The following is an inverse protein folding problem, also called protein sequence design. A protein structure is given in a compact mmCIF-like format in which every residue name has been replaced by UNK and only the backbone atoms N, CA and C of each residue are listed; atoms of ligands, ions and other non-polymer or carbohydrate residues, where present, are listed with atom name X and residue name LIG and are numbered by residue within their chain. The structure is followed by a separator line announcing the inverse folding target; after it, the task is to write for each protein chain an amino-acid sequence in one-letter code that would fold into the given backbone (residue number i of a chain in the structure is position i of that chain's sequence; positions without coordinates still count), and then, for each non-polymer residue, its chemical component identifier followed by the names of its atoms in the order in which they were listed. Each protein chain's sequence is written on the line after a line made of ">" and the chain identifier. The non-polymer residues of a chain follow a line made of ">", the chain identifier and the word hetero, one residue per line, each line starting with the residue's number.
data_IF_866852606234
#
_entry.id   IF_866852606234
#
_cell.length_a   1.000
_cell.length_b   1.000
_cell.length_c   1.000
_cell.angle_alpha   90.00
_cell.angle_beta   90.00
_cell.angle_gamma   90.00
#
_symmetry.space_group_name_H-M   'P 1'
#
loop_
_entity.id
_entity.type
_entity.pdbx_description
1 polymer ?
#
# COMPACT_ATOMS: atom_id res chain seq x y z
N UNK A 1 8.75 -15.77 -9.96
CA UNK A 1 7.54 -15.07 -10.76
C UNK A 1 6.72 -14.70 -9.43
N UNK A 2 6.14 -13.48 -9.45
CA UNK A 2 5.34 -13.47 -8.16
C UNK A 2 4.12 -13.69 -8.63
N UNK A 3 3.38 -13.53 -7.38
CA UNK A 3 1.75 -13.99 -7.28
C UNK A 3 0.93 -13.26 -5.57
N UNK A 4 1.17 -11.87 -6.12
CA UNK A 4 0.67 -11.01 -4.91
C UNK A 4 -1.06 -10.97 -5.20
N UNK A 5 -1.52 -11.48 -4.12
CA UNK A 5 -2.99 -11.04 -3.59
C UNK A 5 -3.50 -9.55 -3.00
N UNK A 6 -4.23 -8.92 -3.91
CA UNK A 6 -4.16 -7.58 -3.34
C UNK A 6 -5.97 -7.71 -3.27
N UNK A 7 -6.03 -7.06 -1.86
CA UNK A 7 -7.26 -6.46 -1.42
C UNK A 7 -7.63 -5.23 -1.27
N UNK A 8 -8.51 -4.57 -2.23
CA UNK A 8 -8.98 -3.05 -2.29
C UNK A 8 -10.39 -2.77 -1.12
N UNK A 9 -10.33 -2.42 -0.08
CA UNK A 9 -11.35 -1.75 0.87
C UNK A 9 -11.83 -1.18 0.43
N UNK A 10 -13.06 -0.56 0.33
CA UNK A 10 -13.70 0.79 0.09
C UNK A 10 -15.34 0.37 1.02
N UNK A 11 -15.23 1.99 1.79
CA UNK A 11 -16.02 2.64 2.55
C UNK A 11 -17.88 2.53 2.15
N UNK A 12 -18.37 1.61 2.24
CA UNK A 12 -19.87 1.51 1.47
C UNK A 12 -20.92 3.00 1.71
N UNK A 13 -21.22 3.72 0.53
CA UNK A 13 -21.88 4.67 0.52
C UNK A 13 -20.78 6.09 0.76
N UNK A 14 -19.97 6.56 1.72
CA UNK A 14 -19.31 7.15 2.24
C UNK A 14 -19.41 8.66 1.91
N UNK A 15 -19.42 8.95 0.87
CA UNK A 15 -19.70 10.30 0.75
C UNK A 15 -20.85 10.70 1.02
N UNK A 16 -21.92 10.23 0.76
CA UNK A 16 -23.70 10.55 0.84
C UNK A 16 -23.24 10.44 2.73
N UNK A 17 -22.96 9.19 3.22
CA UNK A 17 -22.98 9.32 4.88
C UNK A 17 -22.01 10.46 5.81
N UNK A 18 -21.17 11.13 5.14
CA UNK A 18 -20.45 12.46 5.38
C UNK A 18 -21.28 13.65 5.88
N UNK A 19 -22.05 13.52 4.36
CA UNK A 19 -23.67 14.47 4.61
C UNK A 19 -24.64 14.83 4.94
N UNK A 20 -25.08 13.46 5.60
CA UNK A 20 -26.22 13.19 5.92
C UNK A 20 -26.86 12.81 7.01
N UNK A 21 -27.94 13.50 7.99
CA UNK A 21 -28.81 14.03 7.29
C UNK A 21 -28.06 16.20 7.55
N UNK A 22 -26.62 16.25 7.77
CA UNK A 22 -26.37 17.36 7.59
C UNK A 22 -25.03 17.11 7.76
N UNK A 23 -23.62 18.04 7.54
CA UNK A 23 -22.08 17.87 7.13
C UNK A 23 -21.33 17.97 8.49
N UNK A 24 -21.38 16.49 8.66
CA UNK A 24 -20.32 15.57 9.56
C UNK A 24 -18.89 16.75 9.53
N UNK A 25 -18.39 16.96 10.93
CA UNK A 25 -17.05 17.91 11.40
C UNK A 25 -15.73 17.45 10.61
N UNK A 26 -15.09 17.88 9.82
CA UNK A 26 -14.22 16.95 9.87
C UNK A 26 -13.02 16.11 10.60
N UNK A 27 -12.87 16.78 11.51
CA UNK A 27 -12.17 16.16 12.67
C UNK A 27 -12.79 15.05 13.50
N UNK A 28 -13.67 14.95 13.19
CA UNK A 28 -14.45 13.57 13.36
C UNK A 28 -14.41 12.50 12.45
N UNK A 29 -14.87 12.98 11.06
CA UNK A 29 -14.38 12.34 10.07
C UNK A 29 -12.67 11.78 9.81
N UNK A 30 -12.07 12.62 10.25
CA UNK A 30 -10.29 12.46 10.17
C UNK A 30 -10.52 11.46 11.31
N UNK A 31 -10.89 11.50 12.24
CA UNK A 31 -10.85 10.08 14.00
C UNK A 31 -11.24 8.96 13.26
N UNK A 32 -12.60 8.94 12.41
CA UNK A 32 -13.09 7.89 12.20
C UNK A 32 -12.29 7.21 10.92
N UNK A 33 -11.89 7.81 10.20
CA UNK A 33 -10.95 6.97 8.82
C UNK A 33 -9.27 6.67 9.52
N UNK A 34 -9.24 7.36 10.45
CA UNK A 34 -7.80 6.92 10.93
C UNK A 34 -7.52 5.66 12.04
N UNK A 35 -8.82 5.68 12.58
CA UNK A 35 -9.33 4.80 13.56
C UNK A 35 -9.49 3.10 12.96
N UNK A 36 -10.44 3.40 12.17
CA UNK A 36 -10.91 2.46 10.83
C UNK A 36 -9.66 1.90 10.23
N UNK A 37 -9.09 2.52 9.51
CA UNK A 37 -7.72 2.29 8.62
C UNK A 37 -6.50 1.60 9.90
N UNK A 38 -6.59 1.79 11.18
CA UNK A 38 -5.30 1.32 12.08
C UNK A 38 -6.09 -0.23 12.67
N UNK A 39 -7.52 -0.20 12.25
CA UNK A 39 -7.55 -1.07 12.99
C UNK A 39 -7.85 -2.69 11.62
N UNK A 40 -7.85 -2.11 10.71
CA UNK A 40 -7.69 -2.87 9.42
C UNK A 40 -6.52 -2.92 9.35
N UNK A 41 -5.35 -2.24 9.37
CA UNK A 41 -4.24 -2.64 9.43
C UNK A 41 -3.17 -3.76 11.07
N UNK A 42 -4.33 -3.76 12.04
CA UNK A 42 -3.75 -4.43 12.59
C UNK A 42 -4.56 -5.45 12.94
N UNK A 43 -5.74 -6.10 12.02
CA UNK A 43 -6.20 -7.47 11.43
C UNK A 43 -5.35 -8.05 10.42
N UNK A 44 -5.30 -7.22 9.72
CA UNK A 44 -4.14 -7.80 8.10
C UNK A 44 -2.88 -8.11 8.81
N UNK A 45 -2.33 -7.19 9.71
CA UNK A 45 -1.01 -7.63 10.22
C UNK A 45 -0.56 -8.52 10.98
N UNK A 46 -1.85 -8.65 11.97
CA UNK A 46 -1.74 -10.29 12.52
C UNK A 46 -1.54 -11.17 11.69
N UNK A 47 -1.49 -11.15 10.21
CA UNK A 47 -2.11 -12.12 9.52
C UNK A 47 -0.54 -12.29 8.41
N UNK A 48 0.56 -11.32 8.41
CA UNK A 48 1.41 -11.26 7.67
C UNK A 48 1.16 -10.40 6.54
N UNK A 49 0.27 -9.51 6.50
CA UNK A 49 -0.25 -8.81 5.41
C UNK A 49 0.17 -7.32 5.67
N UNK A 50 -0.09 -6.45 4.62
CA UNK A 50 0.41 -5.20 5.07
C UNK A 50 -1.15 -4.20 4.28
N UNK A 51 -1.44 -3.07 5.07
CA UNK A 51 -2.62 -2.05 4.26
C UNK A 51 -2.09 -0.65 4.15
N UNK A 52 -2.42 -0.14 2.98
CA UNK A 52 -1.91 1.19 3.15
C UNK A 52 -3.26 2.09 2.95
N UNK A 53 -3.30 2.87 3.42
CA UNK A 53 -4.36 4.22 3.75
C UNK A 53 -4.68 4.76 2.26
N UNK A 54 -4.08 4.67 1.23
CA UNK A 54 -4.44 5.45 -0.10
C UNK A 54 -5.10 6.50 0.19
N UNK A 55 -6.53 6.64 -0.33
CA UNK A 55 -7.67 7.51 -0.14
C UNK A 55 -8.78 7.41 0.97
N UNK A 56 -8.12 6.98 2.24
CA UNK A 56 -8.45 6.36 3.48
C UNK A 56 -10.48 5.99 2.83
N UNK A 57 -10.97 6.30 2.41
CA UNK A 57 -12.41 5.68 2.05
C UNK A 57 -12.32 4.81 1.21
N UNK A 58 -11.12 4.25 0.16
CA UNK A 58 -10.07 3.33 -0.36
C UNK A 58 -8.98 3.36 0.42
N UNK A 59 -8.78 2.18 0.87
CA UNK A 59 -7.57 1.49 1.11
C UNK A 59 -7.05 0.26 0.30
N UNK A 60 -5.82 0.00 0.04
CA UNK A 60 -4.98 -1.12 -0.78
C UNK A 60 -4.15 -1.94 0.56
N UNK A 61 -4.81 -3.51 0.46
CA UNK A 61 -3.67 -4.28 0.91
C UNK A 61 -2.69 -5.23 0.57
N UNK A 62 -1.53 -6.35 0.48
CA UNK A 62 -1.46 -6.82 0.41
C UNK A 62 -1.71 -8.09 1.38
N UNK A 63 -2.51 -8.95 0.98
CA UNK A 63 -3.44 -10.09 1.95
C UNK A 63 -2.61 -11.64 1.56
N UNK A 64 -1.76 -11.88 1.17
CA UNK A 64 -1.06 -13.27 0.98
C UNK A 64 -1.32 -14.06 1.82
N UNK A 65 -1.72 -14.83 1.83
CA UNK A 65 -2.42 -15.57 3.36
C UNK A 65 -3.35 -15.64 3.69
N UNK A 66 -4.54 -14.62 3.73
CA UNK A 66 -5.97 -13.55 4.12
C UNK A 66 -6.62 -15.03 3.14
N UNK A 67 -7.59 -15.32 4.08
CA UNK A 67 -8.48 -16.43 3.24
C UNK A 67 -10.05 -15.64 3.16
N UNK A 68 -10.93 -15.78 2.31
CA UNK A 68 -11.87 -14.87 2.10
C UNK A 68 -12.56 -15.27 3.75
N UNK A 69 -12.69 -16.64 4.87
CA UNK A 69 -13.61 -16.32 6.21
C UNK A 69 -12.88 -15.17 7.01
N UNK A 70 -11.32 -14.84 6.75
CA UNK A 70 -10.37 -13.93 7.21
C UNK A 70 -11.17 -12.05 6.70
N UNK A 71 -11.59 -12.32 5.25
CA UNK A 71 -12.18 -11.10 4.81
C UNK A 71 -13.48 -10.92 5.92
N UNK A 72 -14.44 -11.58 5.51
CA UNK A 72 -15.68 -11.94 6.04
C UNK A 72 -15.72 -11.68 7.43
N UNK A 73 -14.75 -12.04 8.13
CA UNK A 73 -14.54 -11.67 9.59
C UNK A 73 -14.23 -9.95 9.69
N UNK A 74 -13.63 -9.56 9.06
CA UNK A 74 -13.39 -7.98 9.38
C UNK A 74 -14.13 -7.13 8.16
N UNK A 75 -14.90 -7.49 7.80
CA UNK A 75 -16.31 -6.60 7.59
C UNK A 75 -17.39 -6.70 8.49
N UNK A 76 -17.61 -7.93 9.20
CA UNK A 76 -18.40 -8.15 10.72
C UNK A 76 -17.79 -7.45 11.71
N UNK A 77 -16.40 -7.74 11.78
CA UNK A 77 -15.76 -7.07 12.53
C UNK A 77 -16.39 -5.22 12.52
N UNK A 78 -16.32 -4.62 11.51
CA UNK A 78 -15.90 -3.22 11.24
C UNK A 78 -18.02 -2.90 11.37
N UNK A 79 -18.49 -3.63 10.32
CA UNK A 79 -19.59 -3.68 10.90
C UNK A 79 -20.51 -3.42 11.86
N UNK A 80 -19.94 -4.30 13.17
CA UNK A 80 -20.51 -4.03 14.32
C UNK A 80 -19.61 -3.18 14.74
N UNK A 81 -19.04 -2.32 14.90
CA UNK A 81 -18.15 -1.35 15.74
C UNK A 81 -18.39 0.22 14.96
N UNK A 82 -18.87 0.50 13.52
CA UNK A 82 -18.44 1.47 13.02
C UNK A 82 -19.52 1.62 12.49
N UNK A 83 -19.97 3.23 12.23
CA UNK A 83 -20.78 3.35 11.58
C UNK A 83 -21.00 3.63 9.88
N UNK A 84 -20.52 2.56 9.46
CA UNK A 84 -20.05 2.35 8.20
C UNK A 84 -19.53 1.13 7.80
N UNK A 85 -19.87 0.51 6.57
CA UNK A 85 -19.95 -0.82 6.38
C UNK A 85 -18.53 -1.00 5.18
N UNK A 86 -17.82 -2.12 4.88
CA UNK A 86 -16.33 -2.13 4.27
C UNK A 86 -17.68 -3.24 2.96
N UNK A 87 -16.91 -2.50 1.75
CA UNK A 87 -17.04 -3.46 0.55
C UNK A 87 -15.57 -4.10 0.27
N UNK A 88 -15.00 -4.99 -0.10
CA UNK A 88 -14.17 -6.10 -0.56
C UNK A 88 -13.74 -6.49 -1.97
N UNK A 89 -12.84 -6.28 -2.74
CA UNK A 89 -12.52 -7.16 -3.93
C UNK A 89 -11.28 -7.58 -3.64
N UNK A 90 -10.72 -8.92 -3.75
CA UNK A 90 -9.74 -9.54 -3.72
C UNK A 90 -9.15 -10.00 -5.35
N UNK A 91 -8.25 -9.96 -5.40
CA UNK A 91 -7.87 -10.78 -6.90
C UNK A 91 -5.93 -11.13 -6.67
N UNK A 92 -5.51 -11.46 -7.28
CA UNK A 92 -3.83 -12.08 -7.97
C UNK A 92 -3.43 -12.29 -8.77
N UNK A 93 -2.31 -11.71 -9.00
CA UNK A 93 -1.72 -11.94 -10.06
C UNK A 93 0.14 -11.42 -9.89
N UNK A 94 0.41 -12.17 -10.97
CA UNK A 94 2.26 -11.55 -10.78
C UNK A 94 2.55 -10.24 -11.12
N UNK A 95 1.25 -9.51 -11.46
CA UNK A 95 1.41 -8.11 -11.56
C UNK A 95 0.76 -7.21 -10.58
N UNK A 96 0.71 -6.71 -9.51
CA UNK A 96 -0.15 -5.76 -8.63
C UNK A 96 -0.52 -5.20 -8.89
N UNK A 97 -0.29 -3.95 -10.00
CA UNK A 97 -1.44 -3.15 -10.30
C UNK A 97 -2.36 -3.77 -11.53
N UNK A 98 -2.54 -4.91 -12.18
CA UNK A 98 -3.38 -5.52 -12.52
C UNK A 98 -3.96 -6.30 -11.34
N UNK A 99 -3.63 -6.76 -10.85
CA UNK A 99 -4.26 -7.68 -9.56
C UNK A 99 -5.25 -6.35 -8.71
N UNK A 100 -4.62 -5.04 -8.60
CA UNK A 100 -5.41 -4.05 -8.08
C UNK A 100 -6.63 -3.61 -8.44
N UNK A 101 -6.70 -3.64 -10.24
CA UNK A 101 -7.39 -3.45 -11.31
C UNK A 101 -8.82 -4.23 -11.24
N UNK A 102 -8.43 -5.30 -11.25
CA UNK A 102 -9.33 -6.77 -10.91
C UNK A 102 -9.73 -6.29 -9.61
N UNK A 103 -9.32 -6.54 -8.55
CA UNK A 103 -9.96 -6.37 -7.55
C UNK A 103 -11.16 -5.10 -7.46
N UNK A 104 -10.52 -3.76 -8.31
CA UNK A 104 -11.46 -2.74 -8.30
C UNK A 104 -12.61 -3.22 -9.37
N UNK A 105 -12.49 -4.22 -10.26
CA UNK A 105 -13.58 -3.75 -11.48
C UNK A 105 -14.59 -5.41 -10.72
N UNK A 106 -14.30 -6.06 -9.79
CA UNK A 106 -15.08 -6.65 -8.57
C UNK A 106 -16.01 -5.96 -8.22
N UNK A 107 -15.62 -5.11 -7.39
CA UNK A 107 -16.37 -4.13 -6.74
C UNK A 107 -17.39 -3.40 -7.29
N UNK A 108 -16.75 -2.74 -8.87
CA UNK A 108 -17.28 -1.68 -9.65
C UNK A 108 -18.61 -2.61 -10.62
N UNK A 109 -18.34 -3.85 -10.91
CA UNK A 109 -19.72 -4.80 -10.95
C UNK A 109 -21.01 -4.87 -10.27
N UNK A 110 -20.29 -4.94 -8.94
CA UNK A 110 -21.34 -4.93 -7.75
C UNK A 110 -22.39 -3.94 -7.91
N UNK A 111 -22.38 -2.37 -8.08
CA UNK A 111 -22.47 -1.32 -7.99
C UNK A 111 -21.62 -0.14 -7.47
N UNK A 112 -22.01 1.03 -7.75
CA UNK A 112 -21.45 1.98 -7.51
C UNK A 112 -21.26 2.54 -6.12
N UNK A 113 -20.08 2.78 -5.53
CA UNK A 113 -19.33 3.15 -4.52
C UNK A 113 -20.79 3.96 -3.55
N UNK A 114 -21.37 4.95 -3.95
CA UNK A 114 -22.90 5.79 -3.29
C UNK A 114 -23.87 5.10 -3.69
N UNK A 115 -24.48 3.69 -3.95
CA UNK A 115 -25.13 2.83 -4.20
C UNK A 115 -25.33 2.64 -2.35
N UNK A 116 -26.50 3.16 -2.10
CA UNK A 116 -27.02 2.88 -0.51
C UNK A 116 -27.31 1.17 -0.19
N UNK A 117 -27.46 0.71 -1.36
CA UNK A 117 -28.30 -0.77 -1.59
C UNK A 117 -26.91 -1.67 -2.02
N UNK A 118 -26.15 -1.25 -2.41
CA UNK A 118 -24.52 -1.88 -2.40
C UNK A 118 -24.05 -1.82 -0.89
N UNK A 119 -23.84 -2.80 -0.46
CA UNK A 119 -23.40 -3.22 0.94
C UNK A 119 -22.42 -4.17 1.17
N UNK A 120 -21.64 -4.15 1.85
CA UNK A 120 -20.43 -5.84 1.88
C UNK A 120 -20.29 -6.71 1.38
N UNK A 121 -20.67 -5.71 0.00
CA UNK A 121 -19.61 -6.41 -1.68
C UNK A 121 -18.70 -7.40 -1.31
N UNK A 122 -17.89 -8.59 -0.83
CA UNK A 122 -17.34 -9.57 -1.08
C UNK A 122 -17.10 -10.68 -2.29
N UNK A 123 -15.95 -9.93 -2.83
CA UNK A 123 -15.89 -10.29 -4.71
C UNK A 123 -14.56 -10.72 -4.34
N UNK A 124 -14.48 -11.56 -5.55
CA UNK A 124 -12.71 -11.99 -6.21
C UNK A 124 -12.30 -13.18 -5.77
N UNK A 125 -11.16 -13.63 -5.55
CA UNK A 125 -10.61 -14.99 -5.20
C UNK A 125 -9.27 -14.74 -4.44
N UNK A 126 -9.20 -15.49 -3.44
CA UNK A 126 -7.66 -15.68 -2.63
C UNK A 126 -6.79 -16.63 -3.14
N UNK A 127 -5.35 -16.72 -2.43
CA UNK A 127 -4.26 -17.95 -3.24
C UNK A 127 -4.69 -18.99 -2.33
N UNK A 128 -4.84 -20.32 -2.85
CA UNK A 128 -4.54 -21.20 -2.03
C UNK A 128 -3.40 -21.75 -1.39
N UNK A 129 -3.39 -22.05 -0.14
CA UNK A 129 -2.25 -22.18 0.76
C UNK A 129 -1.05 -23.58 -0.17
N UNK A 130 -1.51 -23.97 -0.70
CA UNK A 130 -0.64 -25.27 -1.76
C UNK A 130 -0.25 -24.50 -2.89
N UNK A 131 -0.58 -23.35 -3.35
CA UNK A 131 0.04 -22.76 -4.35
C UNK A 131 1.61 -20.88 -4.08
N UNK A 132 0.88 -20.84 -2.70
CA UNK A 132 1.91 -20.23 -1.95
C UNK A 132 3.75 -20.32 -2.21
N UNK A 133 4.03 -19.29 -2.34
CA UNK A 133 5.14 -19.74 -2.42
C UNK A 133 6.15 -18.19 -1.84
N UNK A 134 7.44 -18.48 -1.62
CA UNK A 134 8.70 -17.56 -0.61
C UNK A 134 8.83 -16.60 -1.70
N UNK A 135 8.13 -16.67 -3.08
CA UNK A 135 8.55 -15.54 -3.91
C UNK A 135 7.48 -15.41 -4.01
N UNK A 136 6.14 -15.41 -3.87
CA UNK A 136 5.06 -14.64 -4.54
C UNK A 136 4.90 -12.86 -3.76
N UNK A 137 5.63 -12.38 -2.85
CA UNK A 137 5.41 -11.08 -2.85
C UNK A 137 7.15 -10.60 -3.09
N UNK A 138 7.32 -9.59 -3.74
CA UNK A 138 8.22 -8.40 -3.67
C UNK A 138 7.86 -7.73 -3.13
N UNK A 139 8.53 -6.82 -1.98
CA UNK A 139 8.57 -5.55 -1.79
C UNK A 139 9.94 -4.82 -1.58
N UNK A 140 9.85 -3.16 -2.33
CA UNK A 140 10.77 -2.37 -2.15
C UNK A 140 10.51 -1.39 -0.95
N UNK A 141 11.60 -1.60 -0.32
CA UNK A 141 11.65 -0.22 0.59
C UNK A 141 12.46 1.07 -0.15
N UNK A 142 12.17 1.75 -0.24
CA UNK A 142 12.48 3.00 -0.45
C UNK A 142 12.98 3.90 0.84
N UNK A 143 14.08 4.97 1.02
CA UNK A 143 14.01 6.33 1.36
C UNK A 143 15.24 6.91 0.98
N UNK A 144 15.01 8.20 1.57
CA UNK A 144 15.71 9.54 1.10
C UNK A 144 16.59 9.55 1.73
N UNK A 145 17.79 9.73 0.60
CA UNK A 145 19.41 9.86 1.67
C UNK A 145 19.47 10.99 2.06
N UNK A 146 20.02 10.74 3.49
CA UNK A 146 19.90 11.86 4.53
C UNK A 146 19.27 13.21 4.54
N UNK A 147 17.63 12.88 4.38
CA UNK A 147 16.62 13.46 5.08
C UNK A 147 16.59 14.19 5.90
N UNK A 148 17.30 13.32 6.64
CA UNK A 148 17.25 15.14 8.23
C UNK A 148 18.40 16.19 7.90
N UNK A 149 19.16 15.77 7.27
CA UNK A 149 20.67 17.14 7.20
C UNK A 149 20.21 18.07 6.18
N UNK A 150 19.62 17.58 4.63
CA UNK A 150 19.31 18.14 3.66
C UNK A 150 18.12 18.51 4.04
N UNK A 151 16.99 18.54 4.40
CA UNK A 151 15.63 19.17 4.22
C UNK A 151 15.32 18.87 6.05
N UNK A 152 15.37 18.51 6.96
CA UNK A 152 14.66 18.63 7.88
C UNK A 152 15.73 19.66 9.08
N UNK A 153 16.59 19.86 9.66
CA UNK A 153 17.39 20.80 9.86
C UNK A 153 17.45 21.91 9.50
N UNK A 154 17.67 22.00 7.81
CA UNK A 154 17.69 23.38 7.14
C UNK A 154 16.63 23.97 6.91
N UNK A 155 15.32 23.17 6.63
CA UNK A 155 14.14 23.95 6.02
C UNK A 155 12.84 24.13 7.17
N UNK A 156 12.03 24.46 7.17
CA UNK A 156 10.68 24.84 8.08
C UNK A 156 10.02 22.77 7.93
N UNK A 157 9.12 22.76 8.62
CA UNK A 157 8.61 21.14 8.39
C UNK A 157 7.24 21.07 7.56
N UNK A 158 6.66 22.27 6.44
CA UNK A 158 6.14 22.16 5.73
C UNK A 158 6.75 22.27 4.60
N UNK A 159 8.04 22.96 4.09
CA UNK A 159 8.89 23.04 3.30
C UNK A 159 9.58 21.46 2.93
N UNK A 160 10.17 21.05 4.04
CA UNK A 160 10.55 19.42 3.50
C UNK A 160 9.32 18.63 3.92
N UNK A 161 8.03 19.05 3.93
CA UNK A 161 6.99 18.07 3.35
C UNK A 161 6.67 18.23 1.62
N UNK A 162 6.99 19.60 1.21
CA UNK A 162 6.58 19.59 0.04
C UNK A 162 7.84 18.66 -0.87
N UNK A 163 9.16 18.82 -0.38
CA UNK A 163 10.56 18.04 -1.10
C UNK A 163 10.12 16.89 -0.93
N UNK A 164 9.48 16.10 0.11
CA UNK A 164 9.43 14.98 0.47
C UNK A 164 8.27 14.08 -0.41
N UNK A 165 7.56 15.05 -0.33
CA UNK A 165 6.07 14.96 -1.44
C UNK A 165 6.52 14.85 -3.28
N UNK A 166 7.19 15.62 -3.59
CA UNK A 166 7.62 15.80 -4.59
C UNK A 166 8.36 14.90 -5.24
N UNK A 167 9.32 13.90 -4.78
CA UNK A 167 9.98 12.97 -4.91
C UNK A 167 9.36 11.65 -4.74
N UNK A 168 7.94 11.53 -3.33
CA UNK A 168 6.92 10.48 -3.53
C UNK A 168 6.64 10.58 -5.02
N UNK A 169 5.73 11.56 -4.61
CA UNK A 169 5.14 11.75 -6.63
C UNK A 169 5.43 11.01 -7.72
N UNK A 170 6.83 11.47 -8.22
CA UNK A 170 7.77 11.40 -9.31
C UNK A 170 8.05 9.51 -9.05
N UNK A 171 8.19 9.62 -8.14
CA UNK A 171 8.53 7.91 -7.89
C UNK A 171 7.04 7.06 -8.26
N UNK A 172 6.50 7.65 -7.44
CA UNK A 172 4.91 6.69 -7.34
C UNK A 172 4.51 6.79 -9.12
N UNK A 173 4.89 7.88 -9.63
CA UNK A 173 4.40 8.07 -11.20
C UNK A 173 5.48 7.07 -12.02
N UNK A 174 6.62 7.09 -11.79
CA UNK A 174 7.61 6.15 -12.75
C UNK A 174 7.07 4.52 -12.15
N UNK A 175 7.55 4.19 -11.04
CA UNK A 175 7.18 2.74 -10.74
C UNK A 175 6.02 2.38 -11.34
N UNK A 176 4.84 2.81 -11.29
CA UNK A 176 3.72 2.51 -11.74
C UNK A 176 3.39 2.63 -13.09
N UNK A 177 4.12 2.96 -14.11
CA UNK A 177 3.50 3.14 -15.62
C UNK A 177 4.93 2.29 -16.18
N UNK A 178 6.61 2.84 -15.62
CA UNK A 178 7.32 1.78 -16.09
C UNK A 178 7.58 0.30 -15.34
N UNK A 179 7.17 0.07 -13.66
CA UNK A 179 7.49 -1.04 -13.63
C UNK A 179 6.05 -1.83 -13.11
N UNK A 180 4.76 -1.13 -13.60
CA UNK A 180 3.62 -2.30 -13.15
C UNK A 180 3.49 -1.95 -11.66
N UNK A 181 3.86 -1.33 -10.82
CA UNK A 181 4.51 -1.21 -8.99
C UNK A 181 3.53 -0.20 -8.73
N UNK A 182 3.00 -0.59 -7.58
CA UNK A 182 2.02 -0.04 -6.66
C UNK A 182 2.80 0.73 -5.20
N UNK A 183 3.16 2.12 -5.60
CA UNK A 183 4.21 3.00 -3.93
C UNK A 183 3.09 3.98 -3.36
N UNK A 184 3.61 3.50 -2.09
CA UNK A 184 2.42 4.07 -0.66
C UNK A 184 3.78 4.73 -0.03
N UNK A 185 3.49 5.95 0.72
CA UNK A 185 4.08 6.44 1.32
C UNK A 185 3.40 6.27 2.99
N UNK A 186 4.50 6.33 3.51
CA UNK A 186 4.41 5.47 5.30
C UNK A 186 5.17 6.08 6.12
N UNK A 187 5.16 7.28 5.97
CA UNK A 187 5.14 8.24 7.02
C UNK A 187 7.11 8.59 6.80
N UNK A 188 7.32 9.50 7.28
CA UNK A 188 8.70 10.90 7.53
C UNK A 188 9.39 10.71 6.00
N UNK A 189 10.43 9.56 5.46
CA UNK A 189 11.01 10.00 4.43
C UNK A 189 10.73 8.39 3.35
N UNK A 190 9.67 7.50 3.98
CA UNK A 190 9.77 6.32 3.36
C UNK A 190 8.27 5.78 2.86
N UNK A 191 9.19 5.17 1.36
CA UNK A 191 7.95 4.96 0.51
C UNK A 191 8.20 3.13 0.43
N UNK A 192 7.24 2.44 0.39
CA UNK A 192 7.13 0.97 0.41
C UNK A 192 6.23 0.42 -1.19
N UNK A 193 6.66 -0.20 -1.98
CA UNK A 193 6.52 0.02 -3.02
C UNK A 193 6.25 -1.90 -3.24
N UNK A 194 5.14 -2.37 -3.78
CA UNK A 194 4.81 -3.88 -3.97
C UNK A 194 5.26 -3.75 -5.70
N UNK A 195 5.35 -4.75 -6.12
CA UNK A 195 6.89 -4.60 -7.39
C UNK A 195 6.17 -5.88 -7.78
N UNK A 196 5.99 -6.01 -9.34
CA UNK A 196 6.02 -7.57 -9.75
C UNK A 196 7.37 -7.92 -9.63
N UNK A 197 7.94 -9.01 -10.35
CA UNK A 197 9.21 -9.93 -10.47
C UNK A 197 10.13 -8.96 -11.16
N UNK A 198 10.82 -7.75 -10.28
CA UNK A 198 11.93 -6.75 -11.30
C UNK A 198 13.34 -7.07 -10.41
N UNK A 199 14.15 -6.75 -11.14
CA UNK A 199 15.75 -6.93 -10.75
C UNK A 199 16.37 -5.87 -10.38
N UNK A 200 17.42 -5.86 -10.08
CA UNK A 200 18.62 -4.69 -9.84
C UNK A 200 18.74 -3.24 -10.76
N UNK A 201 18.78 -3.57 -11.48
CA UNK A 201 18.59 -2.32 -12.93
C UNK A 201 17.69 -2.10 -12.76
N UNK A 202 16.40 -2.15 -12.47
CA UNK A 202 15.05 -1.68 -12.49
C UNK A 202 14.73 -0.56 -11.38
N UNK A 203 15.64 -1.27 -10.28
CA UNK A 203 15.18 -0.27 -9.56
C UNK A 203 16.62 0.95 -9.88
N UNK A 204 17.89 0.47 -9.92
CA UNK A 204 18.75 2.06 -10.44
C UNK A 204 18.05 2.68 -11.08
N UNK A 205 17.66 2.34 -12.17
CA UNK A 205 16.54 3.07 -13.07
C UNK A 205 15.68 4.27 -12.73
N UNK A 206 14.57 3.84 -11.63
CA UNK A 206 13.79 4.11 -11.10
C UNK A 206 14.61 5.21 -9.97
N UNK A 207 15.53 4.48 -9.42
CA UNK A 207 16.43 6.10 -8.50
C UNK A 207 17.12 7.39 -9.39
N UNK A 208 17.58 6.82 -10.61
CA UNK A 208 18.25 7.24 -11.36
C UNK A 208 16.63 8.93 -11.93
N UNK A 209 15.95 8.14 -12.39
CA UNK A 209 15.31 8.90 -12.75
C UNK A 209 14.29 9.54 -11.94
N UNK A 210 13.91 9.56 -10.41
CA UNK A 210 13.68 10.30 -9.53
C UNK A 210 14.74 11.67 -9.46
N UNK A 211 15.95 11.40 -8.89
CA UNK A 211 17.05 12.00 -8.92
C UNK A 211 17.30 13.42 -9.56
N UNK A 212 17.23 12.67 -11.37
CA UNK A 212 17.24 13.91 -12.90
C UNK A 212 16.05 15.18 -12.53
N UNK A 213 14.95 14.34 -12.46
CA UNK A 213 13.56 14.76 -12.68
C UNK A 213 13.33 16.01 -11.11
N UNK A 214 13.63 15.70 -10.03
CA UNK A 214 13.33 16.13 -9.02
C UNK A 214 14.59 16.29 -7.64
N UNK A 215 15.81 15.89 -8.32
CA UNK A 215 17.25 16.18 -7.23
C UNK A 215 17.26 15.80 -5.84
N UNK A 216 16.33 14.32 -5.92
CA UNK A 216 15.99 13.70 -4.91
C UNK A 216 16.48 12.54 -4.48
N UNK A 217 17.65 12.44 -4.02
CA UNK A 217 18.87 11.31 -3.84
C UNK A 217 17.97 9.89 -2.80
N UNK A 218 17.88 8.99 -3.76
CA UNK A 218 16.88 7.90 -3.23
C UNK A 218 18.20 6.43 -3.44
N UNK A 219 17.66 5.82 -1.88
CA UNK A 219 18.11 4.19 -1.86
C UNK A 219 17.13 3.09 -1.69
N UNK A 220 17.30 2.40 -1.80
CA UNK A 220 15.92 0.91 -1.64
C UNK A 220 16.77 0.00 -1.22
N UNK A 221 16.02 -0.94 -0.44
CA UNK A 221 16.35 -2.50 0.19
C UNK A 221 14.90 -3.24 -0.41
N UNK A 222 15.54 -4.30 -0.95
CA UNK A 222 14.56 -5.20 -1.47
C UNK A 222 14.57 -6.57 -1.29
N UNK A 223 13.30 -7.38 -0.66
CA UNK A 223 12.98 -8.32 0.17
C UNK A 223 11.91 -9.13 -0.70
N UNK A 224 12.10 -10.31 -0.89
CA UNK A 224 11.22 -11.50 -1.27
C UNK A 224 10.46 -12.26 -0.38
N UNK A 225 8.90 -12.75 -0.07
CA UNK A 225 8.51 -13.81 0.84
C UNK A 225 7.28 -14.09 0.25
N UNK A 226 6.72 -15.02 1.02
CA UNK A 226 5.32 -15.74 0.93
C UNK A 226 4.67 -14.50 1.20
N UNK A 227 4.53 -13.45 2.08
CA UNK A 227 3.83 -12.66 2.84
C UNK A 227 4.25 -11.31 2.64
N UNK A 228 3.19 -10.58 2.82
CA UNK A 228 3.93 -8.51 2.91
C UNK A 228 4.96 -8.76 4.63
N UNK A 229 4.63 -9.09 4.88
CA UNK A 229 5.77 -9.39 6.51
C UNK A 229 6.86 -9.46 6.36
N UNK A 230 7.01 -10.84 6.00
CA UNK A 230 8.18 -11.63 5.62
C UNK A 230 9.02 -10.99 4.30
N UNK A 231 8.77 -10.40 2.68
CA UNK A 231 9.48 -9.45 2.24
C UNK A 231 9.51 -8.20 2.89
N UNK A 232 8.52 -7.59 3.13
CA UNK A 232 8.63 -6.35 3.61
C UNK A 232 9.74 -6.33 4.98
N UNK A 233 10.34 -7.03 5.87
CA UNK A 233 11.26 -7.31 6.62
C UNK A 233 12.31 -7.20 6.37
N UNK A 234 12.76 -8.55 5.34
CA UNK A 234 14.27 -9.01 4.49
C UNK A 234 13.97 -7.43 3.55
N UNK A 235 13.40 -6.40 2.96
CA UNK A 235 13.16 -5.20 1.83
C UNK A 235 14.01 -3.55 3.50
N UNK A 236 13.32 -4.13 4.62
CA UNK A 236 13.90 -3.42 5.79
C UNK A 236 15.73 -3.79 6.29
N UNK A 237 15.74 -5.05 6.44
CA UNK A 237 17.78 -5.21 6.48
C UNK A 237 18.34 -4.79 5.46
N UNK A 238 17.65 -5.51 3.97
CA UNK A 238 18.59 -4.91 2.93
C UNK A 238 18.71 -3.48 3.09
N UNK A 239 17.45 -2.57 2.97
CA UNK A 239 18.04 -0.84 3.65
C UNK A 239 18.91 -0.55 4.59
N UNK A 240 18.99 -1.14 5.26
CA UNK A 240 19.89 -0.71 6.80
C UNK A 240 21.10 -1.29 6.18
N UNK A 241 21.70 -2.13 5.62
CA UNK A 241 22.75 -2.66 4.52
C UNK A 241 23.41 -1.32 3.29
N UNK A 242 22.11 -0.60 3.07
CA UNK A 242 22.30 0.58 1.80
C UNK A 242 22.70 1.73 3.15
N UNK A 243 22.30 1.21 4.10
CA UNK A 243 22.88 2.76 4.86
C UNK A 243 23.99 2.24 5.60
N UNK A 244 24.49 0.98 6.00
CA UNK A 244 25.81 1.07 6.34
C UNK A 244 26.64 0.55 5.53
N UNK A 245 26.77 0.25 4.09
CA UNK A 245 28.23 0.19 3.37
C UNK A 245 27.75 1.79 2.44
N UNK A 246 26.74 2.39 2.40
CA UNK A 246 26.85 3.53 1.16
C UNK A 246 26.15 2.85 -0.48
N UNK A 247 25.72 1.73 -0.23
CA UNK A 247 25.12 1.33 -1.58
C UNK A 247 23.70 1.91 -2.06
N UNK A 248 23.27 1.98 -3.18
CA UNK A 248 21.99 2.45 -3.66
C UNK A 248 21.37 1.50 -3.53
N UNK A 249 20.81 0.44 -3.73
CA UNK A 249 19.94 -0.79 -4.34
C UNK A 249 20.79 -1.94 -3.48
N UNK A 250 20.13 -2.47 -2.40
CA UNK A 250 20.31 -4.43 -1.77
C UNK A 250 19.26 -4.74 -1.92
N UNK A 251 19.77 -5.79 -2.22
CA UNK A 251 18.68 -7.45 -2.96
C UNK A 251 18.57 -8.05 -1.34
N UNK A 252 17.91 -8.66 -1.02
CA UNK A 252 17.61 -9.89 -0.31
C UNK A 252 17.19 -11.31 -0.63
N UNK A 253 18.14 -11.91 -1.57
CA UNK A 253 17.53 -13.27 -2.03
C UNK A 253 18.51 -14.02 -2.61
#
# INVERSE_FOLDING_TARGET
>A
MTNTQVTLFQIDNYGPWTVTPEPRREADLQTLQSRLYADISQFVGNRDGYVFFTRFDNMVAVTNGCSFEDHELLQESVGNRYPVTLSLGVATGTNPVQALADATTRIQDAGSAQDKDRRECLEGRVIDDVHRTDEDVQIAHFDVVNATGQYTDELNAFDTFIEIEQGYAELMRHMRYAHNSLSFFVGGDNIIVVCPDLEEADYEEAITHVEEAVDVELQVGVGRGKSAHDAGFAAKHALETCRADGTRVELEW
#
